data_IF_431852726094
#
_entry.id   IF_431852726094
#
_cell.length_a   1.000
_cell.length_b   1.000
_cell.length_c   1.000
_cell.angle_alpha   90.00
_cell.angle_beta   90.00
_cell.angle_gamma   90.00
#
_symmetry.space_group_name_H-M   'P 1'
#
loop_
_entity.id
_entity.type
_entity.pdbx_description
1 polymer ?
#
# COMPACT_ATOMS: atom_id res chain seq x y z
N UNK A 1 -4.92 -31.38 -13.89
CA UNK A 1 -5.57 -31.97 -12.74
C UNK A 1 -7.21 -31.87 -12.54
N UNK A 2 -7.87 -32.25 -13.26
CA UNK A 2 -9.65 -32.18 -13.32
C UNK A 2 -9.65 -32.24 -12.12
N UNK A 3 -10.96 -30.99 -11.34
CA UNK A 3 -11.61 -31.03 -10.34
C UNK A 3 -13.11 -31.11 -10.51
N UNK A 4 -13.72 -31.99 -10.04
CA UNK A 4 -15.77 -31.50 -10.58
C UNK A 4 -15.63 -30.83 -9.50
N UNK A 5 -16.91 -30.10 -9.97
CA UNK A 5 -17.49 -28.72 -9.14
C UNK A 5 -18.26 -29.32 -8.22
N UNK A 6 -18.15 -30.15 -7.42
CA UNK A 6 -18.40 -30.74 -5.99
C UNK A 6 -17.38 -30.29 -5.37
N UNK A 7 -16.54 -30.65 -5.59
CA UNK A 7 -15.31 -30.60 -4.46
C UNK A 7 -14.95 -28.88 -4.37
N UNK A 8 -15.30 -27.89 -5.20
CA UNK A 8 -15.48 -26.65 -5.12
C UNK A 8 -16.39 -25.90 -4.19
N UNK A 9 -17.97 -26.57 -3.83
CA UNK A 9 -18.60 -26.53 -3.02
C UNK A 9 -18.31 -26.88 -1.22
N UNK A 10 -17.25 -27.94 -1.40
CA UNK A 10 -16.96 -28.73 -0.51
C UNK A 10 -15.69 -27.81 0.33
N UNK A 11 -15.26 -26.91 -0.40
CA UNK A 11 -13.76 -26.08 -0.22
C UNK A 11 -15.00 -24.60 0.47
N UNK A 12 -15.75 -24.43 -0.53
CA UNK A 12 -16.82 -23.25 0.19
C UNK A 12 -17.18 -23.00 1.67
N UNK A 13 -17.89 -24.24 2.22
CA UNK A 13 -18.57 -24.61 3.80
C UNK A 13 -17.64 -24.23 4.65
N UNK A 14 -16.08 -24.41 4.09
CA UNK A 14 -15.13 -24.35 5.21
C UNK A 14 -14.13 -23.87 5.77
N UNK A 15 -14.28 -22.45 4.93
CA UNK A 15 -13.49 -20.79 5.21
C UNK A 15 -13.83 -20.78 6.15
N UNK A 16 -12.65 -20.04 7.36
CA UNK A 16 -13.12 -19.07 8.14
C UNK A 16 -13.37 -17.36 8.17
N UNK A 17 -14.56 -16.84 8.71
CA UNK A 17 -15.17 -15.75 8.56
C UNK A 17 -14.42 -14.05 8.74
N UNK A 18 -13.36 -13.98 7.27
CA UNK A 18 -12.97 -12.69 7.43
C UNK A 18 -13.69 -11.92 6.77
N UNK A 19 -13.18 -10.24 6.47
CA UNK A 19 -14.14 -9.15 6.07
C UNK A 19 -13.86 -9.86 4.79
N UNK A 20 -15.13 -10.05 4.20
CA UNK A 20 -15.86 -10.20 2.96
C UNK A 20 -15.65 -9.00 1.69
N UNK A 21 -14.34 -9.58 1.03
CA UNK A 21 -13.13 -8.50 0.36
C UNK A 21 -14.58 -8.07 -0.97
N UNK A 22 -14.61 -6.84 -1.13
CA UNK A 22 -15.52 -5.96 -2.39
C UNK A 22 -15.60 -7.14 -3.48
N UNK A 23 -14.85 -7.83 -3.61
CA UNK A 23 -14.98 -8.82 -4.75
C UNK A 23 -16.02 -10.06 -4.38
N UNK A 24 -15.95 -10.71 -3.67
CA UNK A 24 -17.17 -11.29 -3.11
C UNK A 24 -18.83 -10.97 -3.32
N UNK A 25 -18.85 -9.60 -2.89
CA UNK A 25 -19.94 -8.76 -2.61
C UNK A 25 -20.66 -8.98 -3.98
N UNK A 26 -19.56 -8.84 -5.19
CA UNK A 26 -19.67 -8.75 -6.59
C UNK A 26 -19.77 -9.74 -7.54
N UNK A 27 -19.36 -11.25 -6.79
CA UNK A 27 -20.10 -12.50 -6.97
C UNK A 27 -21.48 -12.79 -6.83
N UNK A 28 -21.47 -12.90 -5.77
CA UNK A 28 -22.56 -12.81 -5.19
C UNK A 28 -23.94 -11.96 -5.68
N UNK A 29 -23.84 -10.81 -5.87
CA UNK A 29 -24.50 -10.09 -7.19
C UNK A 29 -24.70 -10.48 -8.44
N UNK A 30 -23.58 -11.18 -8.90
CA UNK A 30 -23.89 -11.66 -10.14
C UNK A 30 -24.62 -12.68 -10.14
N UNK A 31 -24.49 -13.80 -9.40
CA UNK A 31 -24.78 -15.15 -9.48
C UNK A 31 -26.59 -15.16 -8.83
N UNK A 32 -26.89 -13.93 -8.04
CA UNK A 32 -28.16 -13.61 -7.87
C UNK A 32 -28.49 -12.99 -8.92
N UNK A 33 -28.77 -12.20 -9.76
CA UNK A 33 -28.67 -11.52 -11.45
C UNK A 33 -28.79 -12.93 -12.52
N UNK A 34 -28.39 -14.02 -12.63
CA UNK A 34 -28.18 -14.48 -13.04
C UNK A 34 -29.28 -15.58 -12.72
N UNK A 35 -29.01 -16.34 -11.82
CA UNK A 35 -30.05 -17.26 -11.07
C UNK A 35 -32.00 -16.02 -11.48
N UNK A 36 -31.83 -15.17 -11.02
CA UNK A 36 -33.26 -14.67 -10.90
C UNK A 36 -34.04 -14.36 -12.31
N UNK A 37 -32.12 -14.46 -13.46
CA UNK A 37 -33.06 -14.33 -14.92
C UNK A 37 -33.36 -15.53 -15.71
N UNK A 38 -32.55 -16.30 -14.84
CA UNK A 38 -32.70 -17.84 -15.25
C UNK A 38 -33.84 -18.17 -15.18
N UNK A 39 -34.66 -17.73 -13.91
CA UNK A 39 -35.64 -18.81 -12.99
C UNK A 39 -36.99 -17.52 -13.58
N UNK A 40 -36.72 -16.78 -13.99
CA UNK A 40 -37.88 -15.54 -15.28
C UNK A 40 -37.50 -15.91 -16.09
N UNK A 41 -36.75 -16.96 -16.85
CA UNK A 41 -37.03 -17.13 -18.20
C UNK A 41 -37.99 -18.25 -18.08
N UNK A 42 -37.26 -19.35 -17.34
CA UNK A 42 -38.13 -20.56 -16.97
C UNK A 42 -39.49 -20.63 -16.61
N UNK A 43 -39.53 -19.97 -16.27
CA UNK A 43 -41.29 -19.59 -15.64
C UNK A 43 -42.43 -19.26 -16.58
N UNK A 44 -42.12 -19.19 -17.89
CA UNK A 44 -42.77 -18.86 -19.03
C UNK A 44 -43.01 -20.03 -19.56
N UNK A 45 -42.36 -21.68 -19.47
CA UNK A 45 -42.69 -22.46 -19.85
C UNK A 45 -43.47 -23.88 -19.07
N UNK A 46 -43.94 -23.32 -18.13
CA UNK A 46 -44.75 -24.57 -16.95
C UNK A 46 -46.12 -24.07 -17.15
N UNK A 47 -46.56 -23.59 -18.22
CA UNK A 47 -48.05 -24.13 -17.74
C UNK A 47 -48.65 -25.08 -18.77
N UNK A 48 -49.35 -26.47 -18.10
CA UNK A 48 -49.59 -27.28 -18.34
C UNK A 48 -50.44 -27.91 -19.67
N UNK A 49 -50.01 -27.45 -20.59
CA UNK A 49 -50.34 -27.69 -22.21
C UNK A 49 -50.89 -29.35 -22.15
N UNK A 50 -52.46 -29.49 -21.60
CA UNK A 50 -53.56 -30.67 -22.13
C UNK A 50 -53.86 -29.98 -23.70
N UNK A 51 -53.20 -30.29 -24.84
CA UNK A 51 -53.97 -29.92 -25.89
C UNK A 51 -53.00 -30.48 -27.26
N UNK A 52 -54.19 -31.88 -27.14
CA UNK A 52 -53.72 -33.04 -28.18
C UNK A 52 -54.24 -31.92 -30.17
N UNK A 53 -53.03 -30.67 -30.12
CA UNK A 53 -52.80 -30.62 -31.13
C UNK A 53 -51.46 -30.78 -32.09
N UNK A 54 -51.27 -31.03 -33.30
CA UNK A 54 -49.94 -31.29 -33.83
C UNK A 54 -49.38 -29.81 -34.39
N UNK A 55 -47.92 -30.17 -34.25
CA UNK A 55 -47.26 -28.74 -34.07
C UNK A 55 -47.04 -27.83 -35.75
N UNK A 56 -47.91 -27.08 -35.77
CA UNK A 56 -47.60 -26.17 -37.12
C UNK A 56 -46.09 -25.79 -37.66
N UNK A 57 -45.77 -25.36 -39.38
CA UNK A 57 -44.89 -25.82 -39.50
C UNK A 57 -44.25 -24.35 -39.47
N UNK A 58 -44.34 -23.35 -38.56
CA UNK A 58 -43.37 -22.36 -38.23
C UNK A 58 -43.27 -22.41 -36.63
N UNK A 59 -43.49 -23.28 -36.12
CA UNK A 59 -42.63 -23.66 -34.67
C UNK A 59 -41.14 -23.76 -34.69
N UNK A 60 -40.76 -24.78 -35.60
CA UNK A 60 -39.34 -25.12 -35.65
C UNK A 60 -38.48 -24.14 -36.84
N UNK A 61 -39.03 -22.60 -36.97
CA UNK A 61 -37.81 -22.01 -37.33
C UNK A 61 -37.58 -21.16 -35.71
N UNK A 62 -38.46 -21.36 -35.12
CA UNK A 62 -38.03 -20.18 -33.19
C UNK A 62 -37.28 -21.27 -32.76
N UNK A 63 -37.18 -22.14 -32.66
CA UNK A 63 -36.50 -22.80 -31.74
C UNK A 63 -35.15 -22.86 -32.49
N UNK A 64 -34.58 -23.07 -33.74
CA UNK A 64 -33.19 -22.85 -33.64
C UNK A 64 -32.73 -21.62 -33.26
N UNK A 65 -33.24 -20.63 -33.32
CA UNK A 65 -32.82 -19.17 -33.20
C UNK A 65 -32.52 -18.76 -31.62
N UNK A 66 -33.38 -20.47 -31.14
CA UNK A 66 -33.33 -19.86 -29.43
C UNK A 66 -31.76 -20.58 -28.98
N UNK A 67 -32.02 -21.74 -29.80
CA UNK A 67 -30.44 -22.94 -29.49
C UNK A 67 -29.46 -21.32 -30.18
N UNK A 68 -29.62 -21.60 -30.96
CA UNK A 68 -28.58 -20.40 -31.37
C UNK A 68 -28.15 -19.00 -30.35
N UNK A 69 -29.22 -18.51 -29.74
CA UNK A 69 -28.71 -18.06 -29.28
C UNK A 69 -28.48 -18.25 -27.42
N UNK A 70 -28.29 -19.46 -27.64
CA UNK A 70 -27.48 -20.23 -26.23
C UNK A 70 -26.45 -20.12 -26.51
N UNK A 71 -25.95 -20.89 -27.59
CA UNK A 71 -24.62 -21.45 -28.07
C UNK A 71 -23.55 -20.13 -27.94
N UNK A 72 -24.29 -18.68 -28.72
CA UNK A 72 -23.63 -17.52 -28.17
C UNK A 72 -23.44 -16.64 -26.92
N UNK A 73 -24.71 -17.32 -26.53
CA UNK A 73 -24.42 -16.52 -24.71
C UNK A 73 -23.39 -17.50 -24.35
N UNK A 74 -23.54 -18.66 -24.71
CA UNK A 74 -22.19 -19.55 -23.60
C UNK A 74 -21.20 -19.32 -24.25
N UNK A 75 -20.46 -18.70 -25.52
CA UNK A 75 -19.39 -18.63 -25.88
C UNK A 75 -19.13 -17.24 -24.82
N UNK A 76 -19.90 -16.12 -24.95
CA UNK A 76 -19.26 -14.49 -24.25
C UNK A 76 -19.24 -15.27 -22.40
N UNK A 77 -19.75 -16.78 -22.47
CA UNK A 77 -19.45 -16.86 -20.74
C UNK A 77 -17.90 -17.26 -21.02
N UNK A 78 -17.89 -17.78 -21.41
CA UNK A 78 -16.56 -18.97 -22.00
C UNK A 78 -14.87 -17.78 -22.13
N UNK A 79 -15.65 -17.03 -22.34
CA UNK A 79 -14.85 -15.81 -23.05
C UNK A 79 -14.33 -14.93 -21.21
N UNK A 80 -15.29 -14.69 -20.61
CA UNK A 80 -15.29 -14.08 -19.62
C UNK A 80 -14.68 -14.71 -18.33
N UNK A 81 -15.02 -16.19 -18.75
CA UNK A 81 -14.44 -17.22 -17.80
C UNK A 81 -12.85 -17.25 -17.66
N UNK A 82 -12.70 -17.17 -19.09
CA UNK A 82 -11.03 -17.12 -19.65
C UNK A 82 -10.16 -15.97 -18.93
N UNK A 83 -11.24 -14.57 -19.36
CA UNK A 83 -10.52 -13.44 -19.17
C UNK A 83 -10.45 -13.19 -17.75
N UNK A 84 -10.86 -13.56 -16.79
CA UNK A 84 -11.03 -13.55 -15.36
C UNK A 84 -9.92 -14.36 -14.56
N UNK A 85 -9.83 -15.66 -15.48
CA UNK A 85 -8.40 -16.65 -15.14
C UNK A 85 -7.54 -15.88 -15.01
N UNK A 86 -6.92 -15.32 -16.15
CA UNK A 86 -5.86 -14.28 -16.33
C UNK A 86 -5.79 -13.39 -15.48
N UNK A 87 -6.61 -12.86 -15.12
CA UNK A 87 -6.69 -11.15 -14.49
C UNK A 87 -6.32 -11.99 -12.59
N UNK A 88 -6.96 -13.29 -12.27
CA UNK A 88 -6.09 -13.77 -11.04
C UNK A 88 -4.99 -14.51 -11.07
N UNK A 89 -4.67 -14.83 -12.17
CA UNK A 89 -3.35 -15.28 -12.35
C UNK A 89 -2.15 -13.82 -11.89
N UNK A 90 -2.74 -12.95 -12.81
CA UNK A 90 -1.99 -11.77 -12.53
C UNK A 90 -1.81 -11.19 -11.32
N UNK A 91 -2.80 -11.17 -10.29
CA UNK A 91 -3.18 -10.83 -9.12
C UNK A 91 -2.44 -11.71 -7.89
N UNK A 92 -2.63 -13.47 -8.43
CA UNK A 92 -1.29 -13.98 -7.72
C UNK A 92 -0.06 -13.86 -7.97
N UNK A 93 0.45 -13.43 -8.87
CA UNK A 93 1.79 -13.44 -9.47
C UNK A 93 2.54 -11.95 -8.37
N UNK A 94 1.44 -10.57 -8.39
CA UNK A 94 1.55 -9.75 -7.74
C UNK A 94 1.68 -10.03 -5.96
N UNK A 95 0.72 -10.27 -5.64
CA UNK A 95 1.07 -11.08 -4.09
C UNK A 95 2.26 -11.80 -4.08
N UNK A 96 2.53 -12.82 -4.64
CA UNK A 96 3.83 -13.35 -4.71
C UNK A 96 4.75 -12.34 -4.62
N UNK A 97 4.81 -11.10 -5.49
CA UNK A 97 5.87 -10.26 -5.15
C UNK A 97 6.10 -9.72 -4.06
N UNK A 98 4.59 -9.58 -3.78
CA UNK A 98 4.39 -8.98 -2.36
C UNK A 98 5.23 -9.75 -0.71
N UNK A 99 4.36 -11.08 -1.10
CA UNK A 99 5.00 -12.14 -0.28
C UNK A 99 6.52 -12.12 0.16
N UNK A 100 7.26 -12.18 -0.72
CA UNK A 100 8.76 -12.17 -1.02
C UNK A 100 9.41 -10.85 -0.67
N UNK A 101 8.83 -9.50 -0.77
CA UNK A 101 9.30 -8.37 0.04
C UNK A 101 8.95 -8.18 1.29
N UNK A 102 7.79 -8.93 1.73
CA UNK A 102 7.43 -8.99 3.51
C UNK A 102 8.25 -9.87 3.79
N UNK A 103 8.45 -11.11 3.19
CA UNK A 103 9.62 -12.07 3.90
C UNK A 103 10.81 -11.67 3.92
N UNK A 104 11.67 -10.75 3.20
CA UNK A 104 13.06 -10.17 2.89
C UNK A 104 12.60 -8.92 4.33
N UNK A 105 11.75 -8.39 4.41
CA UNK A 105 11.52 -7.63 5.67
C UNK A 105 11.49 -8.04 6.91
N UNK A 106 11.30 -9.36 6.96
CA UNK A 106 11.24 -9.87 8.37
C UNK A 106 12.84 -11.04 8.60
N UNK A 107 13.54 -11.04 7.78
CA UNK A 107 14.78 -11.12 7.70
C UNK A 107 15.94 -10.82 7.80
N UNK A 108 16.10 -8.89 7.75
CA UNK A 108 16.98 -8.29 8.08
C UNK A 108 17.22 -8.02 9.12
N UNK A 109 17.83 -9.00 10.02
CA UNK A 109 18.25 -8.86 11.47
C UNK A 109 20.07 -8.05 11.48
N UNK A 110 20.09 -6.59 11.95
CA UNK A 110 21.66 -5.90 11.74
C UNK A 110 21.90 -7.07 12.87
N UNK A 111 22.78 -8.02 12.19
CA UNK A 111 24.19 -8.62 12.92
C UNK A 111 25.03 -7.33 14.01
N UNK A 112 24.49 -7.31 15.12
CA UNK A 112 25.21 -6.56 15.93
C UNK A 112 26.75 -7.42 16.29
N UNK A 113 27.77 -7.39 16.22
CA UNK A 113 29.19 -7.43 16.47
C UNK A 113 30.36 -7.51 15.45
N UNK A 114 30.36 -5.58 15.47
CA UNK A 114 31.49 -5.16 14.77
C UNK A 114 32.54 -4.15 15.73
N UNK A 115 33.71 -4.39 16.20
CA UNK A 115 34.59 -4.03 17.03
C UNK A 115 34.80 -2.15 17.03
N UNK A 116 34.14 -1.43 17.65
CA UNK A 116 34.37 0.12 17.60
C UNK A 116 36.21 0.20 17.53
N UNK A 117 36.59 0.51 15.77
CA UNK A 117 37.51 1.25 15.55
C UNK A 117 37.11 2.48 15.52
N UNK A 118 37.55 3.58 16.27
CA UNK A 118 37.53 4.94 15.93
C UNK A 118 37.87 5.50 14.84
N UNK A 119 37.10 4.94 13.99
CA UNK A 119 37.61 6.35 12.60
C UNK A 119 37.61 7.24 12.59
N UNK A 120 38.64 8.18 12.93
CA UNK A 120 38.71 9.28 13.26
C UNK A 120 38.14 9.36 11.61
N UNK A 121 37.27 10.93 11.89
CA UNK A 121 36.55 11.60 10.82
C UNK A 121 37.31 12.57 10.47
N UNK A 122 38.10 12.69 9.49
CA UNK A 122 39.27 14.03 8.92
C UNK A 122 39.01 15.01 9.37
N UNK A 123 37.51 15.37 9.16
CA UNK A 123 37.00 16.68 9.40
C UNK A 123 36.17 17.09 10.52
N UNK A 124 36.73 16.61 11.58
CA UNK A 124 36.84 16.47 13.25
C UNK A 124 37.38 17.97 13.59
N UNK A 125 36.84 19.11 14.15
CA UNK A 125 37.29 20.17 14.88
C UNK A 125 37.59 21.71 13.44
N UNK A 126 36.93 21.33 12.59
CA UNK A 126 37.06 21.98 11.13
C UNK A 126 35.77 23.33 11.25
N UNK A 127 35.04 23.43 12.42
CA UNK A 127 33.83 23.81 12.34
C UNK A 127 33.63 24.45 13.73
N UNK A 128 34.91 24.26 14.45
CA UNK A 128 34.37 24.62 16.65
C UNK A 128 34.33 26.02 16.69
N UNK A 129 35.22 27.04 16.12
CA UNK A 129 35.25 28.31 15.81
C UNK A 129 34.37 29.11 15.20
N UNK A 130 33.40 28.17 14.44
CA UNK A 130 32.07 28.54 13.48
C UNK A 130 31.19 29.65 14.08
N UNK A 131 30.86 31.31 14.18
CA UNK A 131 29.36 31.74 14.65
C UNK A 131 28.12 30.94 13.93
N UNK A 132 27.57 30.96 14.68
CA UNK A 132 25.64 30.20 14.67
C UNK A 132 25.27 31.43 14.02
N UNK A 133 25.21 32.49 14.44
CA UNK A 133 24.45 33.88 14.32
C UNK A 133 25.22 34.93 13.30
N UNK A 134 24.36 35.27 12.06
CA UNK A 134 24.59 35.80 11.29
C UNK A 134 23.91 37.34 10.77
N UNK A 135 24.07 38.33 10.49
CA UNK A 135 23.32 39.18 10.00
C UNK A 135 22.78 38.93 8.52
N UNK A 136 21.08 38.60 8.75
CA UNK A 136 20.30 38.26 7.35
C UNK A 136 19.22 39.40 6.78
N UNK A 137 18.76 39.60 5.81
CA UNK A 137 18.21 40.25 5.63
C UNK A 137 16.27 39.54 5.49
N UNK A 138 15.64 40.18 5.98
CA UNK A 138 14.37 39.64 7.07
C UNK A 138 13.93 39.87 5.85
N UNK A 139 12.71 38.49 5.45
CA UNK A 139 11.97 38.65 3.86
C UNK A 139 11.00 39.26 4.23
N UNK A 140 9.86 39.16 5.29
CA UNK A 140 8.76 40.19 5.43
C UNK A 140 9.26 41.49 5.57
N UNK A 141 9.97 42.26 6.44
CA UNK A 141 9.88 43.44 6.59
C UNK A 141 11.29 43.82 6.20
N UNK A 142 11.93 43.41 5.32
CA UNK A 142 13.15 43.99 4.48
C UNK A 142 14.09 45.02 4.85
N UNK A 143 14.63 44.51 6.45
CA UNK A 143 15.31 44.83 7.84
C UNK A 143 16.79 44.04 7.48
N UNK A 144 17.73 44.32 8.14
CA UNK A 144 18.81 43.45 8.61
C UNK A 144 18.14 43.01 10.03
N UNK A 145 18.70 41.46 10.38
CA UNK A 145 18.08 41.26 11.97
C UNK A 145 19.38 39.94 11.72
N UNK A 146 19.66 39.90 12.74
CA UNK A 146 20.04 38.94 13.29
C UNK A 146 19.51 37.46 14.26
N UNK A 147 20.30 36.55 12.64
CA UNK A 147 19.43 35.10 13.08
C UNK A 147 20.52 33.87 12.75
N UNK A 148 20.03 32.77 13.60
CA UNK A 148 21.28 31.58 13.70
C UNK A 148 20.73 30.86 12.14
N UNK A 149 21.91 31.26 11.72
CA UNK A 149 22.21 30.66 10.15
C UNK A 149 23.16 28.83 10.32
N UNK A 150 24.00 29.32 11.30
CA UNK A 150 24.77 28.08 11.48
C UNK A 150 24.71 27.05 12.22
N UNK A 151 24.47 25.61 12.51
CA UNK A 151 24.34 24.37 13.76
C UNK A 151 25.23 23.10 13.53
N UNK A 152 26.24 23.52 14.46
CA UNK A 152 27.30 22.37 13.90
C UNK A 152 26.86 21.05 14.77
N UNK A 153 27.93 19.85 14.76
CA UNK A 153 27.52 18.73 15.09
C UNK A 153 27.49 19.06 16.81
N UNK A 154 28.20 19.28 17.54
CA UNK A 154 28.61 20.23 18.59
C UNK A 154 27.88 21.05 19.28
N UNK A 155 26.70 21.51 18.88
CA UNK A 155 25.71 22.26 19.49
C UNK A 155 24.08 21.07 19.17
N UNK A 156 24.45 20.33 18.81
CA UNK A 156 23.09 19.38 19.00
C UNK A 156 22.85 19.25 20.26
N UNK A 157 21.53 19.39 20.66
CA UNK A 157 20.94 18.92 22.39
C UNK A 157 20.05 18.13 21.87
N UNK A 158 19.77 16.82 21.46
CA UNK A 158 18.69 16.00 21.65
C UNK A 158 18.15 15.75 22.10
N UNK A 159 16.44 16.53 23.17
CA UNK A 159 16.20 16.58 24.11
C UNK A 159 15.12 14.65 23.78
N UNK A 160 15.16 13.99 24.63
CA UNK A 160 13.85 13.05 24.45
C UNK A 160 12.73 13.63 24.21
N UNK A 161 11.48 12.69 23.34
CA UNK A 161 10.47 13.33 23.81
C UNK A 161 9.81 12.57 24.71
N UNK A 162 8.52 12.97 25.52
CA UNK A 162 8.01 12.57 26.53
C UNK A 162 7.81 11.33 26.19
N UNK A 163 7.54 10.09 27.00
CA UNK A 163 7.04 8.72 26.78
C UNK A 163 7.74 8.24 25.31
N UNK A 164 8.61 8.19 24.65
CA UNK A 164 9.30 7.99 23.86
C UNK A 164 10.61 7.25 23.49
N UNK A 165 11.43 6.94 23.32
CA UNK A 165 12.62 6.74 22.97
C UNK A 165 13.41 7.37 21.59
N UNK A 166 12.63 8.24 20.99
CA UNK A 166 13.37 8.99 20.54
C UNK A 166 13.16 10.24 20.97
N UNK A 167 14.57 11.11 20.12
CA UNK A 167 14.75 12.79 20.06
C UNK A 167 14.73 13.57 19.34
N UNK A 168 14.16 14.52 19.33
CA UNK A 168 13.59 15.40 18.28
C UNK A 168 14.16 16.92 18.62
N UNK A 169 15.01 17.45 17.68
CA UNK A 169 15.61 19.00 17.53
C UNK A 169 14.92 19.93 16.47
N UNK A 170 14.30 20.89 16.59
CA UNK A 170 13.77 21.54 15.69
C UNK A 170 14.85 22.47 15.99
N UNK A 171 16.00 22.39 14.59
CA UNK A 171 17.11 23.35 14.81
C UNK A 171 16.33 24.70 13.91
N UNK A 172 16.27 24.67 12.48
CA UNK A 172 15.96 25.94 11.74
C UNK A 172 14.23 26.00 11.50
N UNK A 173 13.91 26.79 11.71
CA UNK A 173 12.58 26.93 11.13
C UNK A 173 12.43 28.70 10.53
N UNK A 174 11.81 28.81 9.16
CA UNK A 174 11.35 30.00 8.68
C UNK A 174 10.22 29.85 8.11
N UNK A 175 9.55 30.87 9.08
CA UNK A 175 7.58 30.63 8.74
C UNK A 175 7.04 29.21 9.51
N UNK A 176 6.28 29.17 8.24
CA UNK A 176 5.30 27.69 7.94
C UNK A 176 5.99 27.48 6.55
N UNK A 177 7.24 28.48 5.91
CA UNK A 177 7.38 27.02 4.54
C UNK A 177 8.60 26.17 4.81
N UNK A 178 9.42 25.97 5.65
CA UNK A 178 10.37 25.13 6.08
C UNK A 178 10.80 24.86 7.55
N UNK A 179 11.08 23.76 8.09
CA UNK A 179 11.71 23.64 9.16
C UNK A 179 12.79 22.02 8.97
N UNK A 180 13.83 22.70 9.53
CA UNK A 180 14.76 21.15 9.31
C UNK A 180 15.58 21.14 11.26
N UNK A 181 15.82 20.29 11.29
CA UNK A 181 15.84 19.43 12.49
C UNK A 181 16.83 18.06 12.47
N UNK A 182 17.01 17.80 13.97
CA UNK A 182 17.86 16.22 13.84
C UNK A 182 16.73 15.24 14.78
N UNK A 183 16.63 14.31 14.36
CA UNK A 183 16.24 13.07 15.02
C UNK A 183 16.85 12.23 14.62
N UNK A 184 17.24 11.07 16.68
CA UNK A 184 17.80 10.44 16.77
C UNK A 184 16.63 9.44 16.85
N UNK A 185 16.60 8.37 16.34
CA UNK A 185 16.32 6.70 16.87
C UNK A 185 17.04 5.77 17.46
N UNK A 186 17.11 5.74 19.02
CA UNK A 186 18.20 4.71 19.41
C UNK A 186 17.89 3.43 18.74
N UNK A 187 18.71 2.27 18.64
CA UNK A 187 18.47 0.59 18.63
C UNK A 187 17.96 0.52 18.75
N UNK A 188 17.04 -0.47 17.54
CA UNK A 188 15.81 -1.08 17.91
C UNK A 188 14.18 -0.64 18.51
N UNK A 189 15.03 1.53 18.22
CA UNK A 189 13.38 2.36 18.55
C UNK A 189 12.83 2.75 17.18
N UNK A 190 11.27 2.65 17.85
CA UNK A 190 10.73 3.24 17.13
C UNK A 190 9.91 4.22 17.01
N UNK A 191 9.84 5.35 15.77
CA UNK A 191 8.94 6.19 16.00
C UNK A 191 8.21 5.84 15.28
N UNK A 192 7.05 6.36 15.99
CA UNK A 192 5.57 6.51 15.94
C UNK A 192 4.42 6.49 14.45
N UNK A 193 3.85 6.75 13.96
CA UNK A 193 3.77 7.13 12.66
C UNK A 193 2.87 8.59 12.88
N UNK A 194 2.94 9.24 12.19
CA UNK A 194 2.24 10.42 12.23
C UNK A 194 1.80 10.90 10.95
N UNK A 195 0.39 11.28 10.55
CA UNK A 195 0.55 12.08 9.36
C UNK A 195 1.20 13.07 8.88
N UNK A 196 1.47 13.10 7.74
CA UNK A 196 2.18 14.27 7.06
C UNK A 196 1.02 15.51 7.18
N UNK A 197 -0.19 15.51 6.92
CA UNK A 197 -0.72 16.42 6.72
C UNK A 197 -0.98 17.18 5.21
N UNK A 198 -0.73 18.72 5.40
CA UNK A 198 -0.45 19.69 4.63
C UNK A 198 1.49 19.69 4.63
N UNK A 199 2.58 18.95 5.55
CA UNK A 199 4.02 18.99 5.15
C UNK A 199 4.40 18.03 4.31
N UNK A 200 5.51 18.15 4.10
CA UNK A 200 6.63 17.24 3.19
C UNK A 200 7.88 17.32 4.11
N UNK A 201 8.51 15.55 3.72
CA UNK A 201 9.03 15.42 4.96
C UNK A 201 9.95 15.21 3.95
N UNK A 202 11.98 15.27 4.25
CA UNK A 202 13.14 14.90 3.45
C UNK A 202 13.95 14.90 4.85
N UNK A 203 14.62 13.12 4.89
CA UNK A 203 15.34 12.65 5.81
C UNK A 203 16.60 12.49 4.95
N UNK A 204 17.57 12.49 5.70
CA UNK A 204 18.70 12.05 5.58
C UNK A 204 19.17 11.21 6.36
N UNK A 205 19.64 10.20 6.27
CA UNK A 205 20.26 9.40 7.26
C UNK A 205 22.03 9.36 7.18
N UNK A 206 22.29 10.24 8.41
CA UNK A 206 23.99 10.79 8.48
C UNK A 206 24.37 9.36 9.36
N UNK A 207 23.42 8.53 10.70
CA UNK A 207 24.09 7.60 11.10
C UNK A 207 23.23 6.29 11.28
N UNK A 208 24.11 4.96 11.01
CA UNK A 208 23.28 4.24 11.75
C UNK A 208 22.19 3.73 10.37
N UNK A 209 20.81 2.27 10.36
CA UNK A 209 19.95 2.19 9.42
C UNK A 209 18.68 2.46 9.87
N UNK A 210 17.90 2.86 9.00
CA UNK A 210 16.77 2.91 9.26
C UNK A 210 15.92 1.97 8.57
N UNK A 211 14.66 1.29 8.93
CA UNK A 211 13.40 0.54 7.95
C UNK A 211 12.61 1.46 8.29
N UNK A 212 11.98 2.26 6.93
CA UNK A 212 10.79 3.24 6.72
C UNK A 212 9.81 2.57 6.16
N UNK A 213 7.92 2.40 6.63
CA UNK A 213 6.96 2.34 6.04
C UNK A 213 6.64 3.45 4.91
N UNK A 214 6.44 3.07 4.01
CA UNK A 214 5.68 4.82 3.95
C UNK A 214 4.43 4.07 2.66
N UNK A 215 3.47 4.30 3.38
CA UNK A 215 2.09 3.64 2.86
C UNK A 215 2.30 1.97 3.52
N UNK A 216 2.27 0.92 1.81
CA UNK A 216 2.45 -0.23 1.76
C UNK A 216 4.18 -0.75 1.58
N UNK A 217 4.80 0.11 1.25
CA UNK A 217 6.03 -0.06 0.79
C UNK A 217 7.11 0.30 1.93
N UNK A 218 7.78 -1.26 2.60
CA UNK A 218 9.15 -0.93 3.16
C UNK A 218 10.23 -0.67 2.66
N UNK A 219 11.20 0.16 3.46
CA UNK A 219 12.55 0.47 2.59
C UNK A 219 13.34 0.45 4.13
N UNK A 220 14.79 0.12 3.46
CA UNK A 220 15.41 0.00 4.08
C UNK A 220 17.11 0.75 3.66
N UNK A 221 17.22 2.52 4.07
CA UNK A 221 18.04 3.21 4.28
C UNK A 221 19.17 3.07 5.07
N UNK A 222 20.61 3.13 4.62
CA UNK A 222 21.85 3.11 5.81
C UNK A 222 22.42 4.40 5.17
N UNK A 223 23.52 4.87 5.70
CA UNK A 223 24.02 6.30 6.15
C UNK A 223 24.41 6.64 4.80
N UNK A 224 24.23 8.20 4.07
CA UNK A 224 24.02 8.55 2.78
C UNK A 224 22.19 8.70 1.98
N UNK A 225 22.12 7.59 3.12
CA UNK A 225 20.40 7.62 2.13
C UNK A 225 19.70 8.86 2.43
N UNK A 226 18.85 8.83 1.62
CA UNK A 226 17.94 9.97 1.25
C UNK A 226 16.27 9.84 1.11
N UNK A 227 15.22 10.30 1.76
CA UNK A 227 13.80 9.63 1.48
C UNK A 227 12.82 10.97 1.38
N UNK A 228 11.75 11.08 1.44
CA UNK A 228 11.05 11.91 1.04
C UNK A 228 9.64 11.24 1.33
N UNK A 229 8.54 11.98 2.25
CA UNK A 229 7.77 11.66 2.50
C UNK A 229 6.37 12.57 2.08
N UNK A 230 5.71 12.46 0.77
CA UNK A 230 4.77 13.31 0.35
C UNK A 230 3.73 13.50 1.50
N UNK A 231 2.99 14.76 1.10
CA UNK A 231 1.81 15.51 1.39
C UNK A 231 0.94 14.05 1.63
N UNK A 232 -0.32 14.19 2.88
CA UNK A 232 -1.06 13.98 2.55
C UNK A 232 -0.63 12.05 2.61
N UNK A 233 -0.01 11.74 3.65
CA UNK A 233 0.44 10.74 3.67
C UNK A 233 0.47 10.18 4.85
N UNK A 234 -0.42 8.88 5.31
CA UNK A 234 -0.61 8.19 6.18
C UNK A 234 0.94 7.08 6.88
N UNK A 235 1.66 7.48 7.30
CA UNK A 235 2.25 6.37 8.10
C UNK A 235 2.00 5.57 9.00
N UNK A 236 1.60 4.36 8.81
CA UNK A 236 1.00 3.20 9.57
C UNK A 236 2.09 2.73 10.54
N UNK A 237 1.45 3.04 11.85
CA UNK A 237 2.32 2.26 13.01
C UNK A 237 2.94 1.03 12.47
#
# INVERSE_FOLDING_TARGET
MHFSGAELVKAFKNAPEGPKSRIFQLFDDLDQQFMRKVHKGCQRCLEPFTSDRPPSRQESSVSGELLQLCDQKLKVVDIRIAALAHELEELKAQRSVIEDEKSQCANAQPSALGSKVATLNPEDGWDDDTPSIATVLDFDSGQLVERRVAWTAKMANLRPVPNNSWSFEKIFGDGDFVAAGHLLIPPNGLKPSKATKDNTYIFYVVEGAVKVKVHDTCLVLAPGGTFLVPRGMLIPD
#
